data_IF_774741952326
#
_entry.id   IF_774741952326
#
_cell.length_a   1.000
_cell.length_b   1.000
_cell.length_c   1.000
_cell.angle_alpha   90.00
_cell.angle_beta   90.00
_cell.angle_gamma   90.00
#
_symmetry.space_group_name_H-M   'P 1'
#
loop_
_entity.id
_entity.type
_entity.pdbx_description
1 polymer ?
#
# COMPACT_ATOMS: atom_id res chain seq x y z
N UNK A 1 -47.92 10.43 -24.80
CA UNK A 1 -49.67 9.66 -24.80
C UNK A 1 -48.76 8.54 -24.81
N UNK A 2 -50.09 7.93 -24.05
CA UNK A 2 -49.74 5.87 -24.35
C UNK A 2 -50.62 5.36 -25.29
N UNK A 3 -50.18 4.49 -26.07
CA UNK A 3 -50.93 3.83 -26.81
C UNK A 3 -51.23 2.28 -26.34
N UNK A 4 -51.87 1.73 -25.54
CA UNK A 4 -52.01 0.51 -25.42
C UNK A 4 -53.14 -0.53 -26.29
N UNK A 5 -52.38 -1.33 -26.87
CA UNK A 5 -52.95 -2.37 -27.73
C UNK A 5 -52.85 -3.70 -27.46
N UNK A 6 -53.77 -3.17 -26.06
CA UNK A 6 -53.73 -5.58 -25.65
C UNK A 6 -54.61 -6.28 -26.14
N UNK A 7 -54.10 -7.38 -26.47
CA UNK A 7 -54.22 -8.33 -27.16
C UNK A 7 -54.80 -9.87 -26.02
N UNK A 8 -55.58 -9.84 -25.63
CA UNK A 8 -56.36 -10.65 -25.13
C UNK A 8 -56.59 -12.17 -25.52
N UNK A 9 -56.09 -13.19 -25.65
CA UNK A 9 -56.58 -14.61 -25.91
C UNK A 9 -57.38 -14.85 -24.89
N UNK A 10 -58.84 -15.28 -25.31
CA UNK A 10 -60.37 -16.27 -24.22
C UNK A 10 -59.24 -17.38 -23.80
N UNK A 11 -58.88 -17.35 -22.39
CA UNK A 11 -58.47 -18.18 -21.43
C UNK A 11 -57.11 -18.15 -20.95
N UNK A 12 -56.18 -16.96 -21.36
CA UNK A 12 -55.12 -16.59 -20.40
C UNK A 12 -55.36 -15.92 -19.13
N UNK A 13 -54.79 -16.61 -17.93
CA UNK A 13 -54.62 -15.44 -16.95
C UNK A 13 -53.58 -14.55 -16.54
N UNK A 14 -52.69 -14.31 -17.49
CA UNK A 14 -51.30 -13.66 -17.90
C UNK A 14 -51.88 -12.76 -19.13
N UNK A 15 -52.16 -11.29 -18.29
CA UNK A 15 -51.67 -9.80 -19.62
C UNK A 15 -50.38 -9.74 -19.29
N UNK A 16 -49.92 -9.62 -20.52
CA UNK A 16 -48.43 -8.30 -20.37
C UNK A 16 -48.49 -7.69 -21.36
N UNK A 17 -48.60 -6.43 -20.43
CA UNK A 17 -48.05 -5.02 -20.54
C UNK A 17 -46.99 -4.53 -21.12
N UNK A 18 -46.57 -4.08 -22.31
CA UNK A 18 -45.41 -3.37 -22.92
C UNK A 18 -45.87 -1.71 -22.15
N UNK A 19 -44.71 -1.04 -21.29
CA UNK A 19 -44.50 0.19 -20.97
C UNK A 19 -43.80 0.69 -22.10
N UNK A 20 -43.87 1.62 -22.74
CA UNK A 20 -42.25 2.48 -23.16
C UNK A 20 -42.88 4.17 -22.29
N UNK A 21 -41.64 4.02 -21.41
CA UNK A 21 -41.13 5.32 -20.99
C UNK A 21 -40.02 5.86 -21.71
N UNK A 22 -40.09 7.15 -22.23
CA UNK A 22 -39.18 7.83 -22.35
C UNK A 22 -38.99 8.88 -22.13
N UNK A 23 -37.79 9.25 -21.75
CA UNK A 23 -36.83 10.43 -21.39
C UNK A 23 -35.61 10.74 -22.01
N UNK A 24 -34.93 11.55 -22.44
CA UNK A 24 -34.46 12.12 -23.33
C UNK A 24 -33.14 11.63 -23.31
N UNK A 25 -32.78 10.66 -22.90
CA UNK A 25 -31.46 10.03 -23.09
C UNK A 25 -31.32 8.34 -22.94
N UNK A 26 -32.72 7.59 -22.41
CA UNK A 26 -32.49 6.39 -22.55
C UNK A 26 -34.28 5.93 -22.89
N UNK A 27 -34.12 4.71 -23.26
CA UNK A 27 -35.15 3.66 -23.84
C UNK A 27 -34.97 2.39 -22.28
N UNK A 28 -36.07 2.65 -21.55
CA UNK A 28 -36.32 1.32 -20.53
C UNK A 28 -37.21 0.31 -21.22
N UNK A 29 -37.32 -1.27 -20.62
CA UNK A 29 -38.34 -2.15 -21.35
C UNK A 29 -38.03 -2.38 -19.85
N UNK A 30 -39.78 -2.63 -18.87
CA UNK A 30 -39.57 -3.34 -18.31
C UNK A 30 -40.62 -4.66 -18.46
N UNK A 31 -41.15 -5.77 -18.15
CA UNK A 31 -42.21 -6.61 -18.09
C UNK A 31 -42.66 -6.78 -16.78
N UNK A 32 -43.74 -6.30 -17.01
CA UNK A 32 -44.99 -5.75 -15.53
C UNK A 32 -46.04 -7.44 -15.63
N UNK A 33 -45.50 -8.32 -14.91
CA UNK A 33 -46.56 -9.04 -14.58
C UNK A 33 -48.36 -8.54 -13.66
N UNK A 34 -49.09 -8.82 -14.30
CA UNK A 34 -50.47 -8.72 -13.79
C UNK A 34 -51.14 -9.85 -12.98
N UNK A 35 -51.63 -9.62 -12.02
CA UNK A 35 -52.29 -10.99 -11.20
C UNK A 35 -54.57 -10.70 -11.17
N UNK A 36 -55.30 -11.57 -11.17
CA UNK A 36 -56.25 -10.83 -11.40
C UNK A 36 -56.99 -10.20 -10.64
N UNK A 37 -56.27 -9.59 -9.29
CA UNK A 37 -56.69 -8.90 -8.18
C UNK A 37 -56.03 -7.37 -8.06
N UNK A 38 -55.45 -6.59 -9.15
CA UNK A 38 -55.11 -5.31 -9.01
C UNK A 38 -53.77 -5.23 -8.21
N UNK A 39 -52.91 -3.81 -8.72
CA UNK A 39 -51.74 -3.53 -8.03
C UNK A 39 -51.86 -3.37 -6.64
N UNK A 40 -51.29 -4.29 -5.69
CA UNK A 40 -50.92 -4.64 -4.72
C UNK A 40 -49.52 -4.02 -4.09
N UNK A 41 -49.28 -2.78 -3.57
CA UNK A 41 -47.92 -2.42 -3.11
C UNK A 41 -47.96 -3.38 -1.39
N UNK A 42 -46.53 -3.95 -1.60
CA UNK A 42 -46.45 -4.32 -0.28
C UNK A 42 -45.37 -4.76 0.17
N UNK A 43 -44.70 -3.07 0.67
CA UNK A 43 -43.47 -3.11 1.70
C UNK A 43 -43.29 -4.23 3.25
N UNK A 44 -42.61 -5.22 3.31
CA UNK A 44 -41.98 -6.29 4.74
C UNK A 44 -42.41 -7.01 4.21
N UNK A 45 -41.22 -7.51 4.99
CA UNK A 45 -41.23 -9.39 5.01
C UNK A 45 -42.22 -10.21 4.79
N UNK A 46 -42.34 -11.09 3.40
CA UNK A 46 -42.48 -12.20 3.98
C UNK A 46 -42.03 -13.00 2.70
N UNK A 47 -41.49 -14.63 3.10
CA UNK A 47 -40.37 -15.39 2.54
C UNK A 47 -41.34 -15.65 1.07
N UNK A 48 -40.60 -15.54 -0.03
CA UNK A 48 -40.51 -16.16 -1.28
C UNK A 48 -39.76 -17.62 -1.66
N UNK A 49 -40.57 -18.46 -1.84
CA UNK A 49 -39.89 -20.23 -1.82
C UNK A 49 -39.73 -20.47 -3.54
N UNK A 50 -38.94 -20.34 -4.47
CA UNK A 50 -38.76 -21.13 -5.69
C UNK A 50 -38.77 -20.40 -6.87
N UNK A 51 -37.83 -19.51 -7.12
CA UNK A 51 -37.10 -19.02 -8.43
C UNK A 51 -38.08 -19.49 -9.71
N UNK A 52 -37.97 -17.99 -10.09
CA UNK A 52 -39.14 -17.49 -11.50
C UNK A 52 -38.22 -16.14 -12.01
N UNK A 53 -37.08 -16.49 -12.45
CA UNK A 53 -36.05 -14.99 -13.24
C UNK A 53 -35.72 -15.48 -14.51
N UNK A 54 -36.32 -14.52 -15.43
CA UNK A 54 -36.67 -15.15 -17.06
C UNK A 54 -34.88 -14.63 -17.09
N UNK A 55 -34.37 -15.51 -18.63
CA UNK A 55 -33.53 -15.09 -19.04
C UNK A 55 -33.34 -14.28 -20.80
N UNK A 56 -32.78 -13.50 -20.78
CA UNK A 56 -31.87 -12.89 -22.14
C UNK A 56 -31.29 -13.07 -22.45
N UNK A 57 -31.06 -13.48 -23.88
CA UNK A 57 -29.58 -13.82 -24.41
C UNK A 57 -29.66 -12.59 -25.80
N UNK A 58 -28.63 -12.20 -25.63
CA UNK A 58 -28.06 -10.81 -26.57
C UNK A 58 -26.46 -11.65 -27.29
N UNK A 59 -27.00 -10.95 -28.36
CA UNK A 59 -25.67 -11.84 -29.42
C UNK A 59 -25.69 -10.60 -30.75
N UNK A 60 -24.16 -10.39 -30.63
CA UNK A 60 -23.71 -9.28 -31.97
C UNK A 60 -23.80 -9.91 -33.40
N UNK A 61 -24.34 -9.64 -34.21
CA UNK A 61 -24.62 -9.77 -35.53
C UNK A 61 -25.52 -10.40 -36.07
N UNK A 62 -25.87 -10.65 -37.32
CA UNK A 62 -26.74 -11.49 -38.11
C UNK A 62 -27.09 -12.84 -37.71
N UNK A 63 -27.93 -13.67 -36.44
CA UNK A 63 -27.85 -15.02 -35.87
C UNK A 63 -29.31 -15.42 -36.96
N UNK A 64 -28.79 -16.42 -37.22
CA UNK A 64 -30.19 -17.77 -37.25
C UNK A 64 -30.08 -18.55 -36.41
N UNK A 65 -31.19 -18.27 -35.34
CA UNK A 65 -31.52 -19.11 -34.26
C UNK A 65 -32.31 -20.73 -35.01
N UNK A 66 -32.12 -21.38 -34.38
CA UNK A 66 -32.72 -23.17 -34.76
C UNK A 66 -32.90 -24.31 -33.32
N UNK A 67 -34.24 -24.31 -33.09
CA UNK A 67 -34.43 -24.97 -31.62
C UNK A 67 -34.79 -26.28 -32.45
N UNK A 68 -33.85 -27.23 -31.58
CA UNK A 68 -34.26 -28.62 -31.40
C UNK A 68 -34.50 -29.42 -30.36
N UNK A 69 -35.97 -29.85 -30.17
CA UNK A 69 -36.51 -30.64 -29.10
C UNK A 69 -35.95 -31.80 -29.02
N UNK A 70 -35.41 -32.27 -28.28
CA UNK A 70 -34.74 -33.67 -27.64
C UNK A 70 -35.55 -34.26 -26.44
N UNK A 71 -36.62 -33.91 -25.94
CA UNK A 71 -37.36 -34.19 -24.68
C UNK A 71 -36.93 -33.36 -23.12
N UNK A 72 -37.81 -33.66 -22.05
CA UNK A 72 -37.47 -33.13 -20.75
C UNK A 72 -35.96 -33.57 -20.44
N UNK A 73 -35.16 -32.46 -19.87
CA UNK A 73 -35.38 -31.36 -19.71
C UNK A 73 -34.61 -30.11 -20.79
N UNK A 74 -34.18 -31.20 -21.74
CA UNK A 74 -32.82 -30.04 -22.63
C UNK A 74 -33.21 -29.28 -23.72
N UNK A 75 -33.13 -27.78 -23.75
CA UNK A 75 -33.32 -27.19 -25.49
C UNK A 75 -31.99 -27.18 -25.52
N UNK A 76 -32.01 -27.34 -26.77
CA UNK A 76 -30.93 -27.11 -27.69
C UNK A 76 -31.03 -26.12 -28.68
N UNK A 77 -30.28 -24.75 -28.43
CA UNK A 77 -30.18 -23.65 -29.41
C UNK A 77 -29.37 -23.51 -30.04
N UNK A 78 -29.32 -24.18 -31.72
CA UNK A 78 -28.23 -23.95 -32.50
C UNK A 78 -28.19 -22.85 -32.88
N UNK A 79 -27.04 -21.79 -33.05
CA UNK A 79 -26.85 -20.28 -33.33
C UNK A 79 -25.83 -20.73 -34.32
N UNK A 80 -26.33 -20.05 -35.82
CA UNK A 80 -25.53 -20.15 -36.88
C UNK A 80 -24.98 -18.25 -36.93
N UNK A 81 -23.59 -17.93 -36.72
CA UNK A 81 -23.13 -16.63 -37.31
C UNK A 81 -22.02 -17.01 -37.99
N UNK A 82 -22.31 -16.75 -39.14
CA UNK A 82 -21.39 -16.52 -40.29
C UNK A 82 -21.28 -17.89 -40.83
N UNK A 83 -19.93 -18.17 -40.59
CA UNK A 83 -19.73 -19.88 -41.28
C UNK A 83 -19.81 -21.11 -39.86
N UNK A 84 -19.84 -20.36 -38.79
CA UNK A 84 -19.43 -21.11 -37.79
C UNK A 84 -20.99 -21.57 -36.67
N UNK A 85 -20.98 -22.68 -36.50
CA UNK A 85 -22.05 -23.16 -35.52
C UNK A 85 -21.55 -22.87 -34.00
N UNK A 86 -22.45 -22.82 -33.18
CA UNK A 86 -22.35 -22.79 -31.86
C UNK A 86 -23.44 -23.41 -31.25
N UNK A 87 -23.39 -24.54 -30.62
CA UNK A 87 -24.31 -25.41 -29.54
C UNK A 87 -23.88 -24.49 -27.99
N UNK A 88 -25.75 -24.14 -27.82
CA UNK A 88 -25.52 -23.54 -26.58
C UNK A 88 -26.89 -24.76 -25.90
N UNK A 89 -26.13 -25.58 -25.16
CA UNK A 89 -27.54 -26.65 -24.39
C UNK A 89 -27.95 -25.32 -22.80
N UNK A 90 -29.19 -25.04 -22.92
CA UNK A 90 -30.15 -25.26 -22.00
C UNK A 90 -30.86 -26.00 -21.61
N UNK A 91 -30.40 -25.93 -19.95
CA UNK A 91 -31.08 -26.90 -19.42
C UNK A 91 -32.91 -26.55 -18.89
N UNK A 92 -33.69 -26.49 -19.32
CA UNK A 92 -34.62 -25.68 -18.43
C UNK A 92 -35.78 -26.79 -17.16
N UNK A 93 -36.81 -25.78 -16.31
CA UNK A 93 -37.20 -26.72 -15.60
C UNK A 93 -38.54 -27.45 -16.49
N UNK A 94 -38.88 -28.90 -15.57
CA UNK A 94 -40.04 -29.22 -16.35
C UNK A 94 -41.11 -28.54 -16.55
N UNK A 95 -42.02 -28.59 -17.87
CA UNK A 95 -43.06 -27.42 -18.29
C UNK A 95 -42.93 -26.52 -18.65
N UNK A 96 -41.56 -26.24 -19.15
CA UNK A 96 -41.34 -24.58 -20.18
C UNK A 96 -42.30 -25.31 -22.04
N UNK A 97 -42.45 -24.53 -22.42
CA UNK A 97 -43.31 -24.62 -23.54
C UNK A 97 -42.65 -23.99 -24.99
N UNK A 98 -43.29 -24.20 -25.78
CA UNK A 98 -42.34 -23.61 -27.21
C UNK A 98 -43.02 -22.07 -27.37
N UNK A 99 -43.93 -21.83 -27.04
CA UNK A 99 -45.21 -20.79 -27.12
C UNK A 99 -44.24 -19.60 -25.94
N UNK A 100 -43.05 -19.87 -25.23
CA UNK A 100 -42.66 -19.11 -24.07
C UNK A 100 -41.66 -18.74 -24.40
N UNK A 101 -40.69 -19.21 -25.22
CA UNK A 101 -39.68 -18.43 -26.33
C UNK A 101 -39.84 -17.39 -27.08
N UNK A 102 -39.35 -15.88 -26.82
CA UNK A 102 -39.67 -15.08 -28.23
C UNK A 102 -38.42 -14.12 -28.86
N UNK A 103 -38.04 -14.67 -29.81
CA UNK A 103 -36.93 -14.23 -30.47
C UNK A 103 -37.27 -12.95 -31.44
N UNK A 104 -36.46 -12.14 -30.33
CA UNK A 104 -35.95 -10.62 -31.35
C UNK A 104 -34.69 -10.64 -32.56
N UNK A 105 -35.70 -10.78 -33.93
CA UNK A 105 -34.78 -10.88 -34.88
C UNK A 105 -34.39 -9.45 -35.10
N UNK A 106 -33.40 -8.59 -35.89
CA UNK A 106 -33.09 -8.04 -36.32
C UNK A 106 -32.78 -6.51 -35.76
N UNK A 107 -32.27 -6.45 -34.57
CA UNK A 107 -32.08 -4.56 -34.14
C UNK A 107 -30.69 -5.16 -33.73
N UNK A 108 -29.33 -4.45 -34.68
CA UNK A 108 -28.10 -3.87 -34.35
C UNK A 108 -27.98 -2.32 -33.44
N UNK A 109 -28.45 -2.27 -32.51
CA UNK A 109 -28.16 -1.15 -31.52
C UNK A 109 -28.72 -2.19 -29.80
N UNK A 110 -28.59 -2.97 -29.39
CA UNK A 110 -28.24 -3.47 -28.22
C UNK A 110 -27.54 -3.97 -27.76
N UNK A 111 -27.27 -3.00 -26.98
CA UNK A 111 -25.82 -3.04 -26.10
C UNK A 111 -26.69 -4.17 -24.26
N UNK A 112 -25.74 -5.10 -23.94
CA UNK A 112 -26.13 -5.58 -22.71
C UNK A 112 -27.79 -5.94 -22.14
N UNK A 113 -27.28 -7.33 -21.56
CA UNK A 113 -28.61 -7.43 -20.62
C UNK A 113 -27.81 -8.46 -19.71
N UNK A 114 -28.35 -7.98 -18.33
CA UNK A 114 -28.59 -8.26 -17.19
C UNK A 114 -28.92 -9.61 -16.41
N UNK A 115 -28.00 -10.45 -16.32
CA UNK A 115 -28.81 -12.27 -16.28
C UNK A 115 -29.43 -11.84 -14.58
N UNK A 116 -30.41 -11.83 -14.60
CA UNK A 116 -30.90 -11.90 -12.83
C UNK A 116 -30.80 -13.47 -12.54
N UNK A 117 -29.81 -13.66 -12.28
CA UNK A 117 -29.49 -14.98 -11.46
C UNK A 117 -29.52 -14.84 -10.10
N UNK A 118 -29.86 -15.72 -9.42
CA UNK A 118 -29.79 -16.30 -8.02
C UNK A 118 -29.48 -17.48 -7.18
N UNK A 119 -28.58 -16.81 -6.49
CA UNK A 119 -27.75 -18.34 -6.35
C UNK A 119 -26.18 -18.16 -6.85
N UNK A 120 -25.55 -19.19 -6.79
CA UNK A 120 -23.64 -19.47 -7.13
C UNK A 120 -24.09 -20.07 -8.72
N UNK A 121 -23.68 -18.53 -9.36
CA UNK A 121 -23.64 -18.96 -10.91
C UNK A 121 -22.11 -19.22 -11.37
N UNK A 122 -22.21 -19.90 -12.74
CA UNK A 122 -21.32 -19.98 -13.34
C UNK A 122 -20.97 -19.45 -14.85
N UNK A 123 -20.77 -18.08 -15.12
CA UNK A 123 -20.93 -17.32 -16.56
C UNK A 123 -19.53 -17.18 -17.26
N UNK A 124 -19.69 -17.48 -18.36
CA UNK A 124 -18.69 -17.67 -19.40
C UNK A 124 -18.81 -16.61 -20.55
N UNK A 125 -17.74 -15.70 -20.62
CA UNK A 125 -18.51 -14.65 -21.56
C UNK A 125 -17.81 -14.76 -22.72
N UNK A 126 -17.72 -13.93 -23.83
CA UNK A 126 -17.37 -13.73 -25.19
C UNK A 126 -15.87 -12.91 -25.23
N UNK A 127 -15.74 -12.87 -26.13
CA UNK A 127 -13.72 -12.47 -26.57
C UNK A 127 -13.92 -11.04 -27.16
N UNK A 128 -15.04 -10.01 -26.21
CA UNK A 128 -15.42 -8.62 -26.96
C UNK A 128 -16.06 -8.09 -25.81
N UNK A 129 -16.44 -6.81 -25.56
CA UNK A 129 -16.63 -6.19 -24.53
C UNK A 129 -18.09 -6.52 -24.31
N UNK A 130 -17.70 -7.13 -22.94
CA UNK A 130 -19.01 -7.68 -21.88
C UNK A 130 -19.41 -7.10 -21.03
N UNK A 131 -20.64 -6.89 -20.24
CA UNK A 131 -21.39 -6.60 -19.01
C UNK A 131 -22.42 -7.37 -18.54
N UNK A 132 -21.56 -7.66 -17.23
CA UNK A 132 -22.79 -8.47 -16.37
C UNK A 132 -22.32 -8.53 -15.17
N UNK A 133 -23.93 -8.78 -13.80
CA UNK A 133 -23.57 -8.44 -12.57
C UNK A 133 -23.74 -10.00 -12.01
N UNK A 134 -23.57 -10.42 -11.24
CA UNK A 134 -23.47 -11.93 -10.56
C UNK A 134 -24.88 -11.87 -9.92
N UNK A 135 -25.06 -10.64 -9.04
CA UNK A 135 -25.85 -10.38 -8.01
C UNK A 135 -26.28 -10.72 -6.47
N UNK A 136 -26.22 -12.36 -6.49
CA UNK A 136 -26.30 -12.52 -4.75
C UNK A 136 -26.32 -14.34 -5.40
N UNK A 137 -25.03 -14.99 -4.05
CA UNK A 137 -24.55 -16.38 -4.49
C UNK A 137 -23.51 -16.36 -4.74
N UNK A 138 -22.44 -17.01 -4.32
CA UNK A 138 -21.03 -17.18 -4.73
C UNK A 138 -21.15 -17.45 -6.19
N UNK A 139 -20.17 -16.59 -7.30
CA UNK A 139 -20.44 -16.51 -8.34
C UNK A 139 -18.80 -16.69 -9.61
N UNK A 140 -18.89 -17.18 -10.44
CA UNK A 140 -17.89 -17.41 -11.40
C UNK A 140 -18.21 -16.74 -12.50
N UNK A 141 -17.57 -15.58 -12.70
CA UNK A 141 -17.80 -14.68 -13.81
C UNK A 141 -16.35 -14.85 -14.73
N UNK A 142 -16.25 -14.68 -16.07
CA UNK A 142 -15.24 -15.11 -17.08
C UNK A 142 -15.32 -14.62 -17.99
N UNK A 143 -14.29 -12.88 -18.06
CA UNK A 143 -14.91 -12.17 -19.30
C UNK A 143 -14.03 -13.09 -20.37
N UNK A 144 -12.74 -13.25 -20.53
CA UNK A 144 -12.31 -13.22 -22.05
C UNK A 144 -11.27 -11.98 -22.27
N UNK A 145 -11.04 -11.92 -23.55
CA UNK A 145 -10.76 -10.66 -24.86
C UNK A 145 -11.84 -9.65 -24.68
N UNK A 146 -11.57 -8.25 -24.33
CA UNK A 146 -12.65 -7.18 -23.94
C UNK A 146 -12.22 -5.90 -23.14
N UNK A 147 -13.01 -4.90 -23.49
CA UNK A 147 -12.88 -4.19 -22.42
C UNK A 147 -14.23 -4.27 -21.58
N UNK A 148 -14.40 -5.37 -20.63
CA UNK A 148 -15.32 -6.03 -20.04
C UNK A 148 -15.54 -5.00 -18.47
N UNK A 149 -17.15 -5.00 -18.11
CA UNK A 149 -17.21 -4.53 -17.03
C UNK A 149 -18.54 -5.74 -15.91
N UNK A 150 -17.68 -6.48 -15.08
CA UNK A 150 -17.93 -7.26 -13.65
C UNK A 150 -18.09 -6.46 -12.85
N UNK A 151 -19.86 -7.06 -12.39
CA UNK A 151 -20.06 -7.02 -10.91
C UNK A 151 -20.52 -8.48 -10.38
N UNK A 152 -19.63 -8.53 -8.77
CA UNK A 152 -20.08 -9.92 -8.29
C UNK A 152 -21.18 -9.80 -7.72
N UNK A 153 -20.94 -8.21 -6.58
CA UNK A 153 -22.75 -8.46 -5.87
C UNK A 153 -22.72 -8.51 -4.57
N UNK A 154 -23.18 -9.60 -3.97
CA UNK A 154 -23.50 -10.05 -2.57
C UNK A 154 -22.87 -11.78 -2.61
N UNK A 155 -22.04 -12.02 -1.34
CA UNK A 155 -21.59 -13.53 -1.51
C UNK A 155 -20.11 -13.12 -2.06
N UNK A 156 -19.29 -14.48 -1.80
CA UNK A 156 -17.96 -14.57 -2.32
C UNK A 156 -18.13 -14.72 -3.57
N UNK A 157 -17.74 -14.37 -4.30
CA UNK A 157 -17.66 -14.07 -6.13
C UNK A 157 -16.24 -14.35 -6.68
N UNK A 158 -15.50 -14.77 -7.73
CA UNK A 158 -14.76 -14.89 -8.24
C UNK A 158 -14.84 -14.26 -9.95
N UNK A 159 -14.26 -12.97 -10.15
CA UNK A 159 -14.05 -12.27 -11.35
C UNK A 159 -12.70 -12.03 -11.84
N UNK A 160 -13.01 -12.48 -13.61
CA UNK A 160 -11.89 -12.27 -14.21
C UNK A 160 -11.83 -11.26 -15.39
N UNK A 161 -11.14 -10.47 -16.00
CA UNK A 161 -11.36 -10.00 -16.81
C UNK A 161 -11.12 -10.62 -18.24
N UNK A 162 -9.46 -10.99 -17.90
CA UNK A 162 -8.83 -11.63 -19.07
C UNK A 162 -7.46 -10.66 -19.61
N UNK A 163 -7.49 -10.29 -21.18
CA UNK A 163 -7.53 -9.06 -21.89
C UNK A 163 -8.22 -8.26 -22.36
N UNK A 164 -7.66 -7.09 -22.29
CA UNK A 164 -8.51 -5.78 -22.59
C UNK A 164 -7.99 -4.70 -21.01
N UNK A 165 -8.82 -3.82 -21.63
CA UNK A 165 -9.12 -2.85 -20.03
C UNK A 165 -10.41 -3.34 -19.59
N UNK A 166 -9.79 -3.64 -18.36
CA UNK A 166 -11.61 -4.33 -17.60
C UNK A 166 -11.92 -3.46 -16.50
N UNK A 167 -13.44 -3.61 -15.78
CA UNK A 167 -13.68 -3.06 -14.95
C UNK A 167 -14.75 -3.73 -13.78
N UNK A 168 -13.89 -4.27 -12.89
CA UNK A 168 -14.01 -5.36 -11.86
C UNK A 168 -14.49 -4.83 -10.72
N UNK A 169 -15.66 -5.34 -9.91
CA UNK A 169 -16.44 -4.80 -9.00
C UNK A 169 -16.81 -6.00 -8.19
N UNK A 170 -16.19 -6.36 -6.84
CA UNK A 170 -16.63 -7.45 -6.01
C UNK A 170 -18.35 -7.44 -5.19
N UNK A 171 -18.04 -5.76 -4.80
CA UNK A 171 -19.06 -5.45 -3.76
C UNK A 171 -18.91 -5.85 -2.29
N UNK A 172 -20.19 -6.85 -2.33
CA UNK A 172 -19.79 -7.42 -0.96
C UNK A 172 -19.71 -8.91 -0.82
N UNK A 173 -18.45 -9.05 0.19
CA UNK A 173 -18.35 -10.71 0.00
C UNK A 173 -16.75 -10.77 0.42
N UNK A 174 -16.45 -12.07 0.10
CA UNK A 174 -14.98 -12.20 0.52
C UNK A 174 -14.71 -12.24 -1.14
N UNK A 175 -14.25 -11.39 -1.86
CA UNK A 175 -13.82 -11.79 -3.60
C UNK A 175 -13.05 -12.07 -4.01
N UNK A 176 -12.47 -12.51 -5.15
CA UNK A 176 -11.36 -12.94 -6.16
C UNK A 176 -11.56 -11.74 -7.29
N UNK A 177 -10.65 -11.05 -7.59
CA UNK A 177 -10.53 -10.59 -8.75
C UNK A 177 -9.12 -10.36 -9.24
N UNK A 178 -9.33 -10.70 -10.73
CA UNK A 178 -7.99 -11.27 -11.29
C UNK A 178 -8.23 -10.19 -12.83
N UNK A 179 -7.63 -8.77 -13.15
CA UNK A 179 -7.63 -7.88 -14.34
C UNK A 179 -7.34 -8.77 -15.53
N UNK A 180 -6.01 -8.96 -15.41
CA UNK A 180 -4.88 -9.96 -16.27
C UNK A 180 -4.10 -8.87 -17.11
N UNK A 181 -4.48 -8.92 -18.44
CA UNK A 181 -3.50 -7.98 -19.54
C UNK A 181 -4.43 -6.97 -20.31
N UNK A 182 -4.02 -5.72 -19.65
CA UNK A 182 -5.01 -4.43 -20.02
C UNK A 182 -3.94 -3.02 -18.85
N UNK A 183 -5.11 -2.08 -18.74
CA UNK A 183 -5.13 -1.26 -17.82
C UNK A 183 -6.49 -1.40 -17.11
N UNK A 184 -6.72 -2.06 -15.88
CA UNK A 184 -7.39 -2.86 -15.43
C UNK A 184 -8.17 -2.12 -13.98
N UNK A 185 -9.22 -1.56 -13.61
CA UNK A 185 -9.75 -1.24 -12.34
C UNK A 185 -10.13 -2.59 -11.66
N UNK A 186 -9.84 -2.46 -10.34
CA UNK A 186 -10.28 -3.26 -9.53
C UNK A 186 -10.84 -2.94 -8.22
N UNK A 187 -11.77 -3.40 -7.97
CA UNK A 187 -12.64 -3.35 -6.43
C UNK A 187 -12.88 -4.06 -5.91
N UNK A 188 -12.59 -4.37 -4.45
CA UNK A 188 -12.89 -5.35 -3.71
C UNK A 188 -14.35 -4.95 -2.69
N UNK A 189 -14.75 -4.04 -2.42
CA UNK A 189 -15.79 -3.65 -2.00
C UNK A 189 -15.68 -3.60 -0.22
N UNK A 190 -16.77 -4.75 0.32
CA UNK A 190 -16.47 -5.03 1.66
C UNK A 190 -16.58 -6.26 1.77
N UNK A 191 -15.48 -6.76 2.81
CA UNK A 191 -15.14 -8.21 3.17
C UNK A 191 -13.33 -8.30 2.81
N UNK A 192 -12.86 -9.15 3.30
CA UNK A 192 -12.05 -9.66 2.68
C UNK A 192 -11.32 -10.20 1.43
N UNK A 193 -11.22 -9.37 0.63
CA UNK A 193 -10.91 -9.47 -1.03
C UNK A 193 -9.64 -9.77 -1.62
N UNK A 194 -9.49 -10.31 -2.29
CA UNK A 194 -7.75 -10.75 -3.33
C UNK A 194 -7.88 -10.02 -4.45
N UNK A 195 -7.08 -8.91 -5.25
CA UNK A 195 -7.06 -8.40 -6.46
C UNK A 195 -5.78 -8.26 -7.27
N UNK A 196 -5.59 -8.92 -8.27
CA UNK A 196 -4.77 -8.83 -9.13
C UNK A 196 -4.64 -8.30 -10.02
N UNK A 197 -4.18 -7.41 -10.15
CA UNK A 197 -3.96 -6.55 -11.38
C UNK A 197 -3.37 -7.51 -12.95
N UNK A 198 -2.03 -7.53 -12.63
CA UNK A 198 -1.48 -8.25 -13.62
C UNK A 198 -0.24 -7.58 -14.55
N UNK A 199 -0.85 -7.42 -15.72
CA UNK A 199 0.34 -6.83 -17.00
C UNK A 199 -0.30 -5.68 -17.52
N UNK A 200 0.91 -4.94 -17.14
CA UNK A 200 0.09 -3.28 -17.24
C UNK A 200 -0.23 -2.35 -16.39
N UNK A 201 -0.75 -1.24 -16.48
CA UNK A 201 -0.96 -0.49 -15.30
C UNK A 201 -2.35 -0.56 -14.57
N UNK A 202 -2.33 -0.52 -13.83
CA UNK A 202 -3.53 -1.14 -12.79
C UNK A 202 -4.30 -0.08 -11.90
N UNK A 203 -5.31 -0.08 -11.25
CA UNK A 203 -5.77 0.82 -10.47
C UNK A 203 -6.45 -0.56 -9.47
N UNK A 204 -6.20 -0.87 -8.07
CA UNK A 204 -6.89 -1.61 -7.23
C UNK A 204 -7.34 -0.72 -5.70
N UNK A 205 -8.42 -0.86 -5.41
CA UNK A 205 -8.77 -0.78 -4.22
C UNK A 205 -9.31 -1.62 -3.45
N UNK A 206 -8.77 -1.90 -2.46
CA UNK A 206 -9.31 -3.02 -1.31
C UNK A 206 -11.12 -2.71 -0.64
N UNK A 207 -11.01 -2.05 0.44
CA UNK A 207 -12.37 -1.33 0.38
C UNK A 207 -12.33 -1.14 2.43
N UNK A 208 -13.05 -2.07 2.29
CA UNK A 208 -13.47 -2.63 3.81
C UNK A 208 -13.38 -4.37 4.07
N UNK A 209 -11.90 -4.29 5.38
CA UNK A 209 -12.01 -6.03 5.37
C UNK A 209 -10.41 -6.08 5.10
N UNK A 210 -9.43 -6.66 5.77
CA UNK A 210 -8.20 -7.34 5.90
C UNK A 210 -7.89 -7.61 4.18
N UNK A 211 -7.77 -6.57 3.11
CA UNK A 211 -7.83 -7.23 1.98
C UNK A 211 -5.84 -7.68 1.33
N UNK A 212 -5.93 -8.12 0.45
CA UNK A 212 -4.85 -8.38 -0.40
C UNK A 212 -4.52 -8.11 -1.61
N UNK A 213 -3.89 -7.40 -2.29
CA UNK A 213 -3.53 -6.42 -3.71
C UNK A 213 -2.49 -7.04 -3.65
N UNK A 214 -2.13 -7.13 -5.30
CA UNK A 214 -1.02 -7.36 -5.87
C UNK A 214 -1.01 -7.15 -7.35
N UNK A 215 -0.34 -5.86 -7.93
CA UNK A 215 -0.02 -5.14 -8.94
C UNK A 215 0.42 -5.85 -10.03
N UNK A 216 1.46 -6.40 -9.93
CA UNK A 216 2.21 -6.82 -11.04
C UNK A 216 2.88 -5.86 -11.79
N UNK A 217 2.93 -5.96 -13.05
CA UNK A 217 4.01 -5.63 -13.88
C UNK A 217 3.53 -4.37 -14.71
N UNK A 218 4.03 -3.11 -14.07
CA UNK A 218 3.35 -1.99 -13.98
C UNK A 218 3.97 -0.78 -14.01
N UNK A 219 2.92 0.58 -13.69
CA UNK A 219 2.62 1.39 -12.94
C UNK A 219 1.73 1.29 -12.00
N UNK A 220 1.30 0.83 -11.08
CA UNK A 220 0.26 0.17 -10.47
C UNK A 220 -0.55 1.48 -9.14
N UNK A 221 -1.63 1.45 -8.94
CA UNK A 221 -1.99 2.43 -7.81
C UNK A 221 -3.30 0.99 -6.89
N UNK A 222 -2.43 1.16 -5.73
CA UNK A 222 -2.89 0.16 -4.95
C UNK A 222 -3.38 1.46 -3.82
N UNK A 223 -4.64 0.60 -3.45
CA UNK A 223 -5.26 1.50 -2.03
C UNK A 223 -5.80 0.48 -1.46
N UNK A 224 -5.72 0.28 -0.19
CA UNK A 224 -6.02 -0.98 1.12
C UNK A 224 -7.37 -0.52 1.36
N UNK A 225 -7.34 0.55 2.17
CA UNK A 225 -8.67 1.18 2.43
C UNK A 225 -8.29 1.11 4.05
N UNK A 226 -9.47 0.47 4.56
CA UNK A 226 -9.64 0.33 5.83
C UNK A 226 -9.28 -1.42 6.28
N UNK A 227 -8.76 -1.14 7.55
CA UNK A 227 -8.13 -2.55 8.14
C UNK A 227 -6.91 -3.17 7.52
N UNK A 228 -6.65 -3.90 8.15
CA UNK A 228 -5.33 -4.55 8.22
C UNK A 228 -5.03 -5.04 6.66
N UNK A 229 -4.63 -4.53 6.07
CA UNK A 229 -4.32 -4.68 4.13
C UNK A 229 -2.67 -5.44 3.87
N UNK A 230 -2.70 -5.91 2.96
CA UNK A 230 -1.36 -6.73 2.06
C UNK A 230 -1.38 -6.22 0.72
N UNK A 231 -0.44 -4.83 0.62
CA UNK A 231 -0.27 -4.50 -0.45
C UNK A 231 1.18 -4.85 -1.40
N UNK A 232 1.16 -5.68 -2.34
CA UNK A 232 2.47 -5.87 -3.26
C UNK A 232 2.11 -5.24 -4.62
N UNK A 233 3.25 -4.13 -4.66
CA UNK A 233 3.60 -3.19 -6.11
C UNK A 233 3.59 -4.10 -7.29
N UNK A 234 5.06 -5.12 -7.10
CA UNK A 234 5.11 -6.07 -8.09
C UNK A 234 6.69 -5.15 -8.90
N UNK A 235 6.37 -5.20 -10.49
CA UNK A 235 7.54 -4.89 -10.78
C UNK A 235 7.05 -3.18 -11.70
N UNK A 236 7.65 -2.24 -11.25
CA UNK A 236 7.34 -0.75 -11.84
C UNK A 236 7.53 -0.04 -10.82
N UNK A 237 7.39 1.58 -11.19
CA UNK A 237 7.10 2.03 -10.10
C UNK A 237 5.33 2.36 -10.15
N UNK A 238 5.58 2.26 -8.72
CA UNK A 238 4.12 2.01 -7.94
C UNK A 238 3.87 3.05 -6.91
N UNK A 239 2.67 3.33 -6.92
CA UNK A 239 1.86 4.05 -6.03
C UNK A 239 0.89 3.08 -5.09
N UNK A 240 1.57 3.01 -3.57
CA UNK A 240 1.01 2.15 -2.86
C UNK A 240 0.26 2.88 -1.41
N UNK A 241 -0.62 3.01 -0.97
CA UNK A 241 -1.45 3.42 0.01
C UNK A 241 -2.22 2.47 0.81
N UNK A 242 -1.60 2.66 2.15
CA UNK A 242 -2.24 1.32 2.65
C UNK A 242 -3.59 1.82 3.99
N UNK A 243 -3.63 2.66 4.16
CA UNK A 243 -4.72 3.48 4.59
C UNK A 243 -5.07 3.62 6.18
N UNK A 244 -6.38 2.78 6.87
CA UNK A 244 -6.13 2.76 8.08
C UNK A 244 -5.93 1.42 8.49
N UNK A 245 -5.10 0.87 9.61
CA UNK A 245 -5.06 -0.45 9.81
C UNK A 245 -3.71 -0.41 10.00
N UNK A 246 -3.27 -1.81 10.24
CA UNK A 246 -1.68 -2.14 10.55
C UNK A 246 -1.48 -2.86 9.35
N UNK A 247 -0.38 -2.53 8.15
CA UNK A 247 -0.60 -2.94 6.83
C UNK A 247 0.39 -3.46 6.44
N UNK A 248 0.71 -4.44 5.56
CA UNK A 248 1.88 -4.97 5.18
C UNK A 248 2.26 -4.72 4.12
N UNK A 249 3.01 -3.78 3.53
CA UNK A 249 3.41 -3.06 2.16
C UNK A 249 4.36 -3.49 1.43
N UNK A 250 4.64 -3.77 0.14
CA UNK A 250 6.03 -4.15 -0.34
C UNK A 250 5.97 -3.66 -1.77
N UNK A 251 6.73 -2.89 -2.12
CA UNK A 251 6.93 -1.95 -3.62
C UNK A 251 7.63 -2.62 -4.64
N UNK A 252 7.81 -3.51 -4.50
CA UNK A 252 8.70 -4.38 -5.35
C UNK A 252 9.66 -4.26 -5.62
N UNK A 253 10.23 -4.20 -7.13
CA UNK A 253 11.12 -3.53 -7.89
C UNK A 253 11.06 -2.91 -9.35
N UNK A 254 11.43 -1.92 -9.15
CA UNK A 254 11.69 -0.81 -10.21
C UNK A 254 13.21 -0.83 -10.27
N UNK A 255 13.67 -0.62 -12.03
CA UNK A 255 14.81 -0.29 -12.24
C UNK A 255 15.33 0.95 -13.02
N UNK A 256 15.96 2.13 -12.22
CA UNK A 256 16.74 2.99 -13.31
C UNK A 256 16.46 4.22 -12.34
N UNK A 257 15.42 4.94 -12.71
CA UNK A 257 15.50 6.38 -12.17
C UNK A 257 13.76 7.00 -11.59
N UNK A 258 13.00 5.67 -11.79
CA UNK A 258 11.70 5.57 -11.08
C UNK A 258 11.58 5.45 -9.91
N UNK A 259 10.60 5.46 -8.93
CA UNK A 259 10.52 6.22 -7.90
C UNK A 259 9.02 5.25 -7.35
N UNK A 260 9.17 4.28 -6.27
CA UNK A 260 8.13 3.86 -5.95
C UNK A 260 7.81 5.06 -4.48
N UNK A 261 6.39 5.38 -4.51
CA UNK A 261 5.52 5.91 -3.21
C UNK A 261 4.88 4.92 -2.90
N UNK A 262 5.52 5.10 -1.61
CA UNK A 262 4.52 4.37 -0.27
C UNK A 262 4.32 5.29 0.75
N UNK A 263 2.95 5.15 0.75
CA UNK A 263 2.41 5.75 2.40
C UNK A 263 1.40 5.17 3.04
N UNK A 264 2.29 4.17 4.54
CA UNK A 264 1.30 3.62 5.45
C UNK A 264 0.05 3.71 5.88
N UNK A 265 -0.31 4.94 6.50
CA UNK A 265 -1.50 5.80 6.74
C UNK A 265 -1.36 5.89 7.90
N UNK A 266 -2.66 5.21 9.01
CA UNK A 266 -3.02 5.27 10.38
C UNK A 266 -2.93 3.95 10.95
N UNK A 267 -2.16 3.41 11.59
CA UNK A 267 -1.77 2.22 11.92
C UNK A 267 -0.20 1.90 12.32
N UNK A 268 0.16 0.66 13.27
CA UNK A 268 1.50 -0.05 13.30
C UNK A 268 1.63 -0.76 11.82
N UNK A 269 2.19 -0.20 11.12
CA UNK A 269 2.46 -0.29 9.29
C UNK A 269 3.99 -1.18 9.60
N UNK A 270 4.04 -1.83 8.42
CA UNK A 270 5.50 -3.08 8.16
C UNK A 270 5.83 -2.47 6.52
N UNK A 271 6.68 -1.76 6.05
CA UNK A 271 6.96 -1.28 4.80
C UNK A 271 7.99 -1.67 4.24
N UNK A 272 8.31 -2.11 3.06
CA UNK A 272 9.70 -2.98 2.30
C UNK A 272 9.61 -1.98 1.19
N UNK A 273 10.65 -1.40 0.98
CA UNK A 273 10.88 -0.50 -0.42
C UNK A 273 11.21 -1.69 -1.74
N UNK A 274 12.45 -2.55 -0.70
CA UNK A 274 13.17 -3.13 -1.64
C UNK A 274 13.85 -2.95 -3.05
N UNK A 275 13.56 -2.89 -4.08
CA UNK A 275 14.53 -2.87 -5.01
C UNK A 275 13.97 -1.18 -6.06
N UNK A 276 14.92 -0.21 -5.66
CA UNK A 276 14.31 0.68 -6.23
C UNK A 276 15.31 2.22 -5.95
N UNK A 277 14.72 3.26 -5.98
CA UNK A 277 14.88 4.17 -5.31
C UNK A 277 13.38 4.40 -4.85
N UNK A 278 13.18 4.91 -3.18
CA UNK A 278 11.53 4.82 -2.90
C UNK A 278 11.52 5.99 -1.99
N UNK A 279 10.73 6.53 -1.75
CA UNK A 279 9.87 7.65 -1.48
C UNK A 279 9.28 6.33 -0.28
N UNK A 280 9.24 6.23 1.04
CA UNK A 280 8.33 5.36 2.43
C UNK A 280 8.06 6.15 3.25
N UNK A 281 6.74 6.32 3.56
CA UNK A 281 5.76 7.44 4.51
C UNK A 281 5.08 6.35 5.43
N UNK A 282 5.84 6.43 6.67
CA UNK A 282 4.86 5.55 7.54
C UNK A 282 3.42 6.33 8.00
N UNK A 283 3.94 7.63 8.18
CA UNK A 283 2.80 8.59 8.97
C UNK A 283 2.36 8.16 10.25
N UNK A 284 1.06 7.64 10.59
CA UNK A 284 0.50 7.60 12.06
C UNK A 284 0.55 6.51 12.49
N UNK A 285 1.32 5.92 13.94
CA UNK A 285 1.87 5.01 14.25
C UNK A 285 3.24 4.23 14.83
N UNK A 286 3.44 3.34 14.62
CA UNK A 286 4.60 2.81 15.47
C UNK A 286 5.46 1.96 14.23
N UNK A 287 6.05 2.56 13.21
CA UNK A 287 6.35 2.14 12.16
C UNK A 287 7.57 1.56 11.93
N UNK A 288 7.52 0.32 11.28
CA UNK A 288 8.84 -0.16 10.95
C UNK A 288 9.13 -0.51 9.44
N UNK A 289 9.96 0.65 8.80
CA UNK A 289 10.26 0.82 7.30
C UNK A 289 11.67 0.18 6.81
N UNK A 290 12.05 -0.47 6.13
CA UNK A 290 13.07 -0.97 5.63
C UNK A 290 13.25 -0.05 3.91
N UNK A 291 14.02 0.38 3.65
CA UNK A 291 14.42 0.97 2.76
C UNK A 291 15.03 0.25 1.32
N UNK A 292 15.92 -0.48 1.74
CA UNK A 292 16.18 -1.50 0.80
C UNK A 292 17.51 -1.34 0.05
N UNK A 293 17.49 -1.15 -1.15
CA UNK A 293 18.80 -1.20 -1.76
C UNK A 293 18.34 -0.03 -3.29
N UNK A 294 20.18 0.69 -2.94
CA UNK A 294 19.87 2.21 -3.34
C UNK A 294 19.36 3.36 -2.53
N UNK A 295 19.36 4.92 -3.04
CA UNK A 295 19.63 5.76 -2.44
C UNK A 295 17.35 6.01 -1.97
N UNK A 296 16.87 5.74 -0.75
CA UNK A 296 15.63 5.79 -0.34
C UNK A 296 15.53 6.79 0.48
N UNK A 297 14.05 7.59 0.62
CA UNK A 297 13.67 8.52 1.55
C UNK A 297 12.68 7.68 2.39
N UNK A 298 13.08 7.50 3.60
CA UNK A 298 12.58 7.31 4.57
C UNK A 298 11.74 7.78 5.63
N UNK A 299 10.55 8.14 6.17
CA UNK A 299 9.93 8.94 7.21
C UNK A 299 8.95 8.52 7.65
N UNK A 300 9.28 8.20 9.07
CA UNK A 300 8.47 7.54 10.06
C UNK A 300 7.08 7.99 10.15
N UNK A 301 7.43 9.44 10.79
CA UNK A 301 5.72 10.36 10.58
C UNK A 301 5.53 10.60 12.61
N UNK A 302 4.33 10.38 12.95
CA UNK A 302 3.98 10.19 14.06
C UNK A 302 4.04 8.99 14.98
N UNK A 303 4.91 8.91 15.73
CA UNK A 303 4.60 7.38 16.60
C UNK A 303 6.28 7.43 17.08
N UNK A 304 6.73 6.17 17.59
CA UNK A 304 8.21 5.67 17.96
C UNK A 304 8.07 4.43 16.74
N UNK A 305 8.76 5.14 15.51
CA UNK A 305 9.02 4.27 14.55
C UNK A 305 10.76 3.42 14.47
N UNK A 306 10.36 2.86 13.60
CA UNK A 306 12.10 2.03 13.57
C UNK A 306 12.41 2.23 11.65
N UNK A 307 13.61 2.68 11.68
CA UNK A 307 13.82 3.44 9.96
C UNK A 307 15.09 2.36 9.49
N UNK A 308 15.25 1.84 8.54
CA UNK A 308 16.53 0.79 8.34
C UNK A 308 16.47 1.41 6.74
N UNK A 309 17.43 2.52 6.55
CA UNK A 309 17.99 2.60 5.43
C UNK A 309 18.05 1.61 4.60
N UNK A 310 19.04 0.59 4.84
CA UNK A 310 19.80 -0.70 3.66
C UNK A 310 21.10 -0.79 3.52
N UNK A 311 20.77 -0.29 2.22
CA UNK A 311 22.32 -0.45 0.93
C UNK A 311 22.16 0.58 0.18
N UNK A 312 23.05 2.07 0.45
CA UNK A 312 23.10 2.89 -0.17
C UNK A 312 23.18 4.13 -0.39
N UNK A 313 22.42 5.01 -0.32
CA UNK A 313 22.49 6.75 -0.26
C UNK A 313 21.09 6.74 0.59
N UNK A 314 20.74 6.62 2.02
CA UNK A 314 19.42 6.73 2.70
C UNK A 314 18.95 8.00 3.37
N UNK A 315 18.24 8.68 3.33
CA UNK A 315 17.99 9.75 3.88
C UNK A 315 16.62 9.51 4.87
N UNK A 316 16.72 8.99 6.24
CA UNK A 316 16.28 8.63 7.20
C UNK A 316 16.17 10.12 8.25
N UNK A 317 14.11 9.86 8.44
CA UNK A 317 13.69 10.82 9.31
C UNK A 317 12.37 10.86 9.87
N UNK A 318 12.88 10.18 11.09
CA UNK A 318 12.32 9.65 12.47
C UNK A 318 10.84 10.28 12.51
N UNK A 319 10.95 12.02 12.60
CA UNK A 319 9.74 12.44 12.86
C UNK A 319 9.29 13.25 14.38
N UNK A 320 8.03 12.87 14.68
CA UNK A 320 7.43 12.71 16.37
C UNK A 320 7.47 11.50 16.86
N UNK A 321 8.40 11.50 18.04
CA UNK A 321 8.24 10.40 18.81
C UNK A 321 9.76 9.56 19.32
N UNK A 322 9.68 8.65 19.93
CA UNK A 322 11.50 8.24 20.45
C UNK A 322 11.70 7.04 19.15
N UNK A 323 12.35 7.68 18.11
CA UNK A 323 12.73 6.74 17.07
C UNK A 323 13.67 6.02 16.86
N UNK A 324 14.12 5.01 16.23
CA UNK A 324 15.04 4.24 16.01
C UNK A 324 15.46 4.09 14.24
N UNK A 325 16.35 5.02 14.46
CA UNK A 325 17.18 5.22 12.94
C UNK A 325 18.27 4.35 12.82
N UNK A 326 18.53 3.85 11.76
CA UNK A 326 19.47 2.55 11.40
C UNK A 326 20.04 2.54 9.60
N UNK A 327 21.35 2.94 9.51
CA UNK A 327 21.79 3.09 8.22
C UNK A 327 23.35 2.68 7.86
N UNK A 328 23.59 1.42 7.65
CA UNK A 328 24.30 1.20 8.47
C UNK A 328 25.55 0.53 6.85
N UNK A 329 24.87 0.65 5.49
CA UNK A 329 25.90 0.87 4.72
C UNK A 329 25.27 2.29 3.27
N UNK A 330 26.21 3.62 3.94
CA UNK A 330 25.87 4.67 3.10
C UNK A 330 27.10 5.63 3.19
N UNK A 331 26.37 6.91 2.56
CA UNK A 331 26.77 7.86 3.06
C UNK A 331 25.68 8.96 3.82
N UNK A 332 25.16 8.59 4.37
CA UNK A 332 23.24 8.77 4.34
C UNK A 332 23.20 10.42 5.55
N UNK A 333 21.92 10.42 5.05
CA UNK A 333 21.78 11.73 6.64
C UNK A 333 20.42 10.99 7.65
N UNK A 334 20.59 10.59 8.66
CA UNK A 334 19.85 10.66 10.05
C UNK A 334 18.89 11.66 10.58
N UNK A 335 18.11 11.92 10.53
CA UNK A 335 17.27 13.10 11.11
C UNK A 335 16.48 12.54 12.50
N UNK A 336 16.41 12.70 13.36
CA UNK A 336 15.34 12.11 14.66
C UNK A 336 14.21 12.91 14.51
N UNK A 337 13.77 13.83 14.95
CA UNK A 337 13.05 15.04 14.75
C UNK A 337 12.98 15.71 16.34
N UNK A 338 11.62 15.00 16.55
CA UNK A 338 10.99 15.18 17.99
C UNK A 338 10.89 14.17 19.09
N UNK A 339 11.31 14.25 20.47
CA UNK A 339 11.50 12.70 21.04
C UNK A 339 13.11 12.38 21.22
N UNK A 340 12.78 11.57 22.21
CA UNK A 340 13.91 10.90 22.61
C UNK A 340 14.68 9.67 21.57
N UNK A 341 15.36 10.05 20.70
CA UNK A 341 15.49 9.20 19.38
C UNK A 341 17.15 8.26 19.46
N UNK A 342 17.14 7.61 18.86
CA UNK A 342 18.35 6.43 18.51
C UNK A 342 18.90 6.41 17.40
N UNK A 343 20.42 7.18 17.04
CA UNK A 343 20.63 7.12 15.60
C UNK A 343 21.67 6.11 15.47
N UNK A 344 22.30 5.52 14.61
CA UNK A 344 23.22 4.32 14.31
C UNK A 344 23.29 4.16 12.89
N UNK A 345 24.81 4.41 12.84
CA UNK A 345 25.73 4.44 11.62
C UNK A 345 26.54 3.72 11.87
N UNK A 346 26.78 3.07 10.24
CA UNK A 346 27.82 2.36 9.99
C UNK A 346 29.31 2.55 9.90
N UNK A 347 30.11 1.83 8.69
CA UNK A 347 31.35 2.21 8.98
C UNK A 347 31.76 3.16 7.72
N UNK A 348 30.83 3.96 7.69
CA UNK A 348 31.10 5.14 6.33
C UNK A 348 30.11 6.51 6.86
N UNK A 349 30.96 7.71 5.86
CA UNK A 349 30.92 9.35 6.65
C UNK A 349 29.42 9.34 6.51
N UNK A 350 28.86 9.75 7.66
CA UNK A 350 27.70 9.98 8.28
C UNK A 350 27.25 11.23 8.42
N UNK A 351 26.01 11.50 8.03
CA UNK A 351 25.55 13.25 8.86
C UNK A 351 24.35 12.88 9.91
N UNK A 352 24.38 13.19 11.13
CA UNK A 352 23.72 12.75 12.43
C UNK A 352 22.76 14.31 12.39
N UNK A 353 21.75 14.09 12.83
CA UNK A 353 20.63 15.53 13.66
C UNK A 353 19.92 14.73 14.31
N UNK A 354 20.44 14.61 16.09
CA UNK A 354 19.26 14.32 16.78
C UNK A 354 18.56 14.93 16.69
N UNK A 355 18.06 16.63 17.01
CA UNK A 355 17.11 17.80 17.08
C UNK A 355 16.22 17.59 18.25
N UNK A 356 15.18 17.52 18.56
CA UNK A 356 14.64 18.22 20.03
C UNK A 356 14.49 16.25 20.55
N UNK A 357 15.13 16.51 21.89
CA UNK A 357 15.02 15.39 22.66
C UNK A 357 16.24 15.16 23.57
N UNK A 358 16.50 13.76 23.91
CA UNK A 358 17.58 13.61 24.77
C UNK A 358 17.85 12.06 23.49
N UNK A 359 18.96 12.30 22.42
CA UNK A 359 19.19 11.87 21.73
C UNK A 359 20.49 10.81 22.04
N UNK A 360 20.29 9.85 21.42
CA UNK A 360 21.47 8.86 21.45
C UNK A 360 21.72 8.69 20.02
N UNK A 361 23.46 9.04 19.26
CA UNK A 361 23.90 8.92 18.08
C UNK A 361 25.22 8.00 18.87
N UNK A 362 24.79 7.19 17.62
CA UNK A 362 26.21 5.73 17.83
C UNK A 362 26.39 5.66 16.08
N UNK A 363 27.84 7.21 16.15
CA UNK A 363 27.88 6.94 14.38
C UNK A 363 28.37 6.02 13.97
N UNK A 364 29.38 5.22 14.95
CA UNK A 364 30.22 3.62 14.26
C UNK A 364 31.54 4.21 14.05
N UNK A 365 31.83 4.27 12.39
CA UNK A 365 33.05 4.64 12.32
C UNK A 365 32.54 5.67 10.70
N UNK A 366 33.95 5.80 10.33
CA UNK A 366 34.22 6.86 9.31
C UNK A 366 34.08 8.50 9.91
N UNK A 367 34.50 9.39 9.09
CA UNK A 367 34.50 11.01 9.44
C UNK A 367 32.97 11.82 9.56
N UNK A 368 32.68 11.81 10.71
CA UNK A 368 31.30 12.03 10.78
C UNK A 368 30.51 13.37 11.46
N UNK A 369 29.70 13.88 10.46
CA UNK A 369 29.37 15.06 11.09
C UNK A 369 27.95 15.00 12.18
N UNK A 370 28.15 15.28 13.01
CA UNK A 370 26.94 15.39 14.08
C UNK A 370 26.50 15.93 14.90
N UNK A 371 25.21 16.88 14.78
CA UNK A 371 24.54 17.40 15.59
C UNK A 371 23.41 17.03 16.73
N UNK A 372 23.67 16.91 17.87
CA UNK A 372 23.14 16.17 18.84
C UNK A 372 21.36 17.22 18.88
N UNK A 373 21.56 18.41 19.24
CA UNK A 373 20.83 19.40 19.12
C UNK A 373 20.10 20.15 20.47
N UNK A 374 18.74 19.62 20.98
CA UNK A 374 18.52 20.07 22.03
C UNK A 374 18.15 19.10 23.03
N UNK A 375 18.58 18.92 24.13
CA UNK A 375 18.28 18.04 24.91
C UNK A 375 19.18 17.80 26.01
N UNK A 376 19.34 16.29 26.60
CA UNK A 376 20.99 15.84 27.16
C UNK A 376 21.17 15.37 26.43
N UNK A 377 21.92 14.93 25.49
CA UNK A 377 21.97 14.01 24.48
C UNK A 377 23.31 13.22 24.80
N UNK A 378 23.16 11.87 24.61
CA UNK A 378 24.60 11.30 24.39
C UNK A 378 25.21 10.93 22.97
N UNK A 379 26.61 11.46 22.66
CA UNK A 379 27.01 11.38 21.59
C UNK A 379 28.34 10.32 21.28
N UNK A 380 28.37 9.26 20.80
CA UNK A 380 29.52 8.12 20.46
C UNK A 380 30.02 8.30 18.67
N UNK A 381 30.93 9.34 18.43
CA UNK A 381 31.13 9.19 17.08
C UNK A 381 32.11 8.38 16.60
N UNK A 382 32.13 7.30 17.25
CA UNK A 382 33.32 6.08 17.27
C UNK A 382 34.07 6.28 16.49
N UNK A 383 34.60 5.43 15.45
CA UNK A 383 35.76 5.63 15.02
C UNK A 383 35.95 6.24 13.45
N UNK A 384 37.09 7.40 13.52
CA UNK A 384 37.06 8.26 12.27
C UNK A 384 38.10 9.32 13.18
N UNK A 385 37.22 10.26 12.07
CA UNK A 385 37.64 11.93 12.77
C UNK A 385 36.74 12.86 12.33
N UNK A 386 35.70 12.54 13.57
CA UNK A 386 34.34 13.11 14.17
C UNK A 386 34.68 14.88 14.15
N UNK A 387 33.31 15.46 13.82
CA UNK A 387 32.93 16.78 13.98
C UNK A 387 31.77 16.63 14.39
N UNK A 388 31.70 17.05 16.09
CA UNK A 388 30.44 16.56 17.20
C UNK A 388 30.28 18.44 17.53
N UNK A 389 28.87 18.37 17.53
CA UNK A 389 28.48 19.89 18.59
C UNK A 389 26.96 19.00 19.09
N UNK A 390 26.88 19.10 20.74
CA UNK A 390 26.27 18.94 21.35
C UNK A 390 24.50 19.84 21.24
N UNK A 391 25.12 21.25 21.01
CA UNK A 391 24.34 22.10 21.09
C UNK A 391 23.53 22.88 22.14
N UNK A 392 22.36 22.59 22.64
CA UNK A 392 21.77 23.04 23.36
C UNK A 392 21.57 21.89 24.59
N UNK A 393 21.66 22.47 26.24
CA UNK A 393 21.84 22.09 27.01
C UNK A 393 22.99 21.54 27.50
N UNK A 394 23.35 20.35 27.90
CA UNK A 394 24.38 19.64 28.63
C UNK A 394 24.35 18.62 27.84
N UNK A 395 25.45 17.52 27.29
CA UNK A 395 25.67 16.50 26.42
C UNK A 395 26.90 15.63 27.28
N UNK A 396 26.78 14.75 26.41
CA UNK A 396 27.89 12.92 27.06
C UNK A 396 28.54 13.12 25.72
N UNK A 397 29.65 13.56 25.63
CA UNK A 397 30.50 12.61 24.36
C UNK A 397 31.19 11.70 24.63
N UNK A 398 31.33 10.65 24.26
CA UNK A 398 31.50 9.11 24.38
C UNK A 398 32.88 9.00 23.49
N UNK A 399 34.16 8.26 24.29
CA UNK A 399 34.80 7.85 23.55
C UNK A 399 35.85 6.72 24.12
N UNK A 400 35.92 5.75 22.84
CA UNK A 400 36.49 4.41 23.81
C UNK A 400 38.16 4.43 22.72
N UNK A 401 38.59 3.17 23.08
CA UNK A 401 39.94 2.89 22.28
C UNK A 401 39.72 3.13 20.95
N UNK A 402 40.72 3.22 20.14
CA UNK A 402 40.38 3.82 18.83
C UNK A 402 39.56 4.52 17.94
N UNK A 403 38.96 5.35 18.55
CA UNK A 403 38.35 6.94 18.04
C UNK A 403 38.53 7.45 16.84
N UNK A 404 40.08 7.98 17.10
CA UNK A 404 40.83 8.73 15.79
C UNK A 404 41.08 9.99 16.67
N UNK A 405 40.23 11.14 15.52
CA UNK A 405 41.45 12.64 15.70
C UNK A 405 39.69 13.57 15.57
N UNK A 406 39.15 13.76 16.67
CA UNK A 406 38.08 13.97 17.00
C UNK A 406 37.78 15.27 17.16
N UNK A 407 36.88 16.22 17.03
CA UNK A 407 36.30 17.60 17.25
C UNK A 407 35.26 17.88 18.37
N UNK A 408 34.80 18.22 19.29
CA UNK A 408 33.84 18.38 20.02
C UNK A 408 34.11 20.22 20.24
N UNK A 409 32.76 21.00 18.86
CA UNK A 409 33.00 22.31 18.31
C UNK A 409 32.59 23.23 19.37
N UNK A 410 31.74 23.09 20.28
CA UNK A 410 30.99 23.63 21.31
C UNK A 410 30.99 23.16 23.10
N UNK A 411 31.73 22.53 23.41
CA UNK A 411 31.70 22.16 24.29
C UNK A 411 32.00 23.21 25.42
N UNK A 412 30.82 23.46 26.73
CA UNK A 412 30.66 24.07 27.25
C UNK A 412 31.69 23.47 28.86
N UNK A 413 33.00 24.09 28.52
CA UNK A 413 33.26 23.85 30.51
C UNK A 413 32.78 24.55 31.52
N UNK A 414 32.19 25.53 31.46
CA UNK A 414 31.60 26.36 32.76
C UNK A 414 30.18 25.86 33.18
N UNK A 415 29.92 24.51 32.08
CA UNK A 415 28.76 23.52 32.53
C UNK A 415 28.81 22.34 33.00
N UNK A 416 29.06 22.59 34.24
CA UNK A 416 29.29 20.96 34.91
C UNK A 416 28.21 20.02 34.46
N UNK A 417 26.95 19.83 34.09
CA UNK A 417 26.27 18.77 33.34
C UNK A 417 27.26 18.60 32.01
N UNK A 418 27.84 18.94 31.25
CA UNK A 418 28.25 18.60 29.76
C UNK A 418 28.98 17.29 30.21
N UNK A 419 29.63 16.68 29.71
CA UNK A 419 30.32 15.28 29.85
C UNK A 419 31.24 14.65 28.70
N UNK A 420 32.82 14.24 29.01
CA UNK A 420 33.46 13.83 28.58
C UNK A 420 33.59 12.55 28.94
N UNK A 421 32.96 11.29 28.56
CA UNK A 421 33.17 10.10 29.04
C UNK A 421 34.35 9.45 28.22
N UNK A 422 35.25 8.83 29.06
CA UNK A 422 36.41 8.07 28.89
C UNK A 422 36.35 6.90 29.44
N UNK A 423 35.49 6.33 29.81
CA UNK A 423 35.53 5.09 30.70
C UNK A 423 35.59 4.07 29.72
N UNK A 424 35.71 3.71 28.19
CA UNK A 424 36.12 3.27 27.44
C UNK A 424 37.52 3.56 26.84
N UNK A 425 38.48 4.59 27.36
CA UNK A 425 39.95 4.92 26.87
C UNK A 425 40.68 4.11 27.77
N UNK A 426 41.04 3.36 27.33
CA UNK A 426 42.01 2.36 28.46
C UNK A 426 43.38 3.20 28.92
N UNK A 427 43.54 3.94 28.51
CA UNK A 427 45.20 4.43 28.19
C UNK A 427 44.90 5.88 29.18
N UNK A 428 43.56 6.15 29.67
CA UNK A 428 43.37 7.21 30.33
C UNK A 428 42.70 6.96 31.78
N UNK A 429 42.78 6.03 32.81
CA UNK A 429 41.66 5.58 34.12
C UNK A 429 41.67 6.59 35.19
N UNK A 430 42.01 7.92 34.98
CA UNK A 430 41.35 8.63 35.74
C UNK A 430 41.85 10.30 35.71
N UNK A 431 41.11 11.62 36.18
CA UNK A 431 41.82 12.94 36.21
C UNK A 431 43.27 13.36 36.28
N UNK A 432 44.22 12.34 36.99
CA UNK A 432 45.71 12.23 37.27
C UNK A 432 46.47 12.07 36.07
N UNK A 433 45.88 11.85 35.22
CA UNK A 433 46.19 11.01 33.60
C UNK A 433 46.41 12.63 32.85
N UNK A 434 45.17 13.15 32.51
CA UNK A 434 44.86 14.20 32.29
C UNK A 434 46.09 15.50 32.66
N UNK A 435 45.99 15.55 33.56
CA UNK A 435 47.12 16.98 34.77
C UNK A 435 46.85 18.36 34.00
N UNK A 436 45.32 18.81 34.45
CA UNK A 436 44.57 19.90 33.84
C UNK A 436 45.48 21.20 34.47
N UNK A 437 46.20 20.60 35.42
CA UNK A 437 47.54 22.15 36.32
C UNK A 437 48.36 22.12 35.37
N UNK A 438 48.60 21.99 34.36
CA UNK A 438 49.68 21.64 33.56
C UNK A 438 49.78 22.32 32.41
N UNK A 439 50.39 23.15 32.05
CA UNK A 439 50.33 23.80 30.39
C UNK A 439 50.85 23.19 29.57
N UNK A 440 51.63 22.36 29.96
CA UNK A 440 52.67 21.14 29.24
C UNK A 440 53.38 19.96 29.25
N UNK A 441 52.58 19.04 30.23
CA UNK A 441 52.66 17.80 30.69
C UNK A 441 50.83 16.80 31.05
N UNK A 442 51.27 15.95 30.64
CA UNK A 442 49.86 14.71 30.57
C UNK A 442 49.21 14.89 29.48
N UNK A 443 47.79 13.97 29.27
CA UNK A 443 47.32 14.26 28.06
C UNK A 443 46.42 15.31 27.65
N UNK A 444 46.13 16.36 28.48
CA UNK A 444 45.43 17.58 28.05
C UNK A 444 46.51 18.62 28.15
N UNK A 445 46.91 19.48 26.72
CA UNK A 445 47.53 20.50 26.28
C UNK A 445 46.68 21.52 25.91
N UNK A 446 46.98 23.14 26.06
CA UNK A 446 46.48 24.18 25.43
C UNK A 446 47.36 24.54 24.40
N UNK A 447 46.43 24.35 23.07
CA UNK A 447 46.95 24.68 21.53
C UNK A 447 46.32 26.18 20.77
N UNK A 448 46.89 26.85 21.49
CA UNK A 448 46.24 28.11 20.95
C UNK A 448 44.87 28.32 21.61
N UNK A 449 43.55 28.41 20.92
CA UNK A 449 42.08 28.84 21.23
C UNK A 449 41.42 27.34 21.94
N UNK A 450 42.18 26.49 21.63
CA UNK A 450 41.66 25.20 21.83
C UNK A 450 42.41 24.39 22.82
N UNK A 451 42.05 22.89 23.55
CA UNK A 451 42.46 22.08 24.48
C UNK A 451 42.53 20.87 23.04
N UNK A 452 43.75 20.41 23.27
CA UNK A 452 44.11 19.01 22.92
C UNK A 452 43.58 17.95 24.13
N UNK A 453 43.56 16.81 23.73
CA UNK A 453 43.28 15.27 24.66
C UNK A 453 43.92 14.77 24.30
N UNK A 454 45.13 14.02 24.09
CA UNK A 454 45.98 12.82 23.66
C UNK A 454 45.72 11.58 24.16
N UNK A 455 45.16 10.79 23.83
CA UNK A 455 43.69 9.56 24.65
C UNK A 455 45.39 8.46 24.32
N UNK A 456 46.27 8.65 23.55
CA UNK A 456 47.15 7.63 23.28
C UNK A 456 46.75 6.86 21.65
N UNK A 457 48.08 5.73 21.48
CA UNK A 457 48.20 5.58 20.30
C UNK A 457 47.54 6.12 18.93
N UNK A 458 48.10 7.41 19.12
CA UNK A 458 47.60 8.28 17.96
C UNK A 458 45.95 9.37 17.81
N UNK A 459 45.34 9.01 18.81
CA UNK A 459 44.04 8.93 18.96
C UNK A 459 44.06 10.50 19.78
N UNK A 460 43.14 11.72 19.51
CA UNK A 460 42.73 12.44 20.13
C UNK A 460 41.51 13.15 20.20
N UNK A 461 41.61 14.02 21.21
CA UNK A 461 40.46 14.82 21.11
C UNK A 461 40.65 16.19 21.44
N UNK A 462 40.05 17.04 20.35
CA UNK A 462 40.06 18.77 20.02
C UNK A 462 38.68 19.55 20.89
N UNK A 463 38.95 20.19 21.83
CA UNK A 463 37.89 21.04 22.13
C UNK A 463 38.03 22.51 21.84
N UNK A 464 36.91 22.72 21.02
CA UNK A 464 37.19 24.15 20.12
C UNK A 464 37.22 25.36 21.06
N UNK A 465 37.64 26.52 20.87
CA UNK A 465 37.56 27.43 21.75
C UNK A 465 36.97 27.52 23.50
N UNK A 466 38.22 26.35 23.77
CA UNK A 466 38.04 25.77 25.19
C UNK A 466 39.42 26.02 25.99
N UNK A 467 39.12 27.02 27.43
CA UNK A 467 40.89 27.05 28.14
C UNK A 467 40.81 25.79 28.68
N UNK A 468 42.13 25.39 28.86
CA UNK A 468 42.55 24.01 29.46
C UNK A 468 42.08 24.77 31.07
N UNK A 469 42.00 26.11 31.57
CA UNK A 469 42.26 26.22 32.97
C UNK A 469 40.20 26.29 33.55
N UNK A 470 39.79 26.36 32.22
CA UNK A 470 38.26 25.91 33.04
C UNK A 470 37.65 24.61 33.07
N UNK A 471 38.50 23.62 32.77
CA UNK A 471 38.22 21.97 32.87
C UNK A 471 38.77 21.58 34.08
N UNK A 472 37.84 20.71 35.00
CA UNK A 472 38.20 20.26 36.26
C UNK A 472 37.49 18.75 36.45
N UNK A 473 36.91 18.22 37.71
CA UNK A 473 36.92 17.04 37.87
C UNK A 473 35.52 16.35 37.24
N UNK A 474 34.56 18.08 36.99
CA UNK A 474 32.87 17.28 37.05
C UNK A 474 32.83 17.16 35.43
N UNK A 475 33.98 17.47 35.21
CA UNK A 475 33.85 17.69 32.92
C UNK A 475 34.22 16.56 32.54
N UNK A 476 34.91 15.24 33.36
CA UNK A 476 34.87 13.96 32.95
C UNK A 476 33.95 12.65 33.42
N UNK A 477 34.09 11.53 32.87
CA UNK A 477 33.96 10.68 33.60
C UNK A 477 34.30 9.47 33.21
N UNK A 478 35.15 8.28 34.00
CA UNK A 478 35.98 7.28 33.88
C UNK A 478 35.88 6.17 33.92
#
# INVERSE_FOLDING_TARGET
MVDVTGFLRPGSSLGVDLLSLSDDNFWYMGILARNASGPTYVTGDTSFNQSRDGVILLFDGAFTASSSYSGDPVYSVSIVDGANTRLVQLDFAPGFTEDDLRILEGRSDLEAFTLLLSGNDTLTLTDGRDAVSGHSGNDLIQGFDGDDTLHGGYDNDTLRGGAGNDDLDGEYGNDSLEGGAGFDILSGGYGADTLIGGANADQLSGGFGDDHLEGGDGFDFLDGGLNDDTLLGGDGPDRLFGGDGNDLIRAGSNYGATVDGVEGGDGDDEIHGELGFDNLLGNAGNDLIYGGAQADNVFGGDGADTLIGGAGFDRLFGGDGDDLLQDFDGFGGQFGGTGDDTLQGGADATTFYGQIGNDVIEAGGGDDRIGAGAGFDRVDGGAGNDLMFGDFNADTFVFADGHGTDTIADFDALNDFEKIDLAGVTGLTGLADLDLASASAGAATQAGGDVVIDTGDGTSILLRNVSLADLDANDFLF
#
